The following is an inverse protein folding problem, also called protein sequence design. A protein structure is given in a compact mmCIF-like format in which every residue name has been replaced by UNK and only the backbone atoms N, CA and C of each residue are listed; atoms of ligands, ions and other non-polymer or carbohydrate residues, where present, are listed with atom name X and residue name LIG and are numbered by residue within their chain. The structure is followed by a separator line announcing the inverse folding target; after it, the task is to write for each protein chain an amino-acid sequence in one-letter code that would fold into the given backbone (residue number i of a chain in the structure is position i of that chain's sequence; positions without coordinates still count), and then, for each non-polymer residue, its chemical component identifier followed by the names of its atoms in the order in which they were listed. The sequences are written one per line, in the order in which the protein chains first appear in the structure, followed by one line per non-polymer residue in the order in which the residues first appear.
data_IF_450446315356
#
_entry.id   IF_450446315356
#
_cell.length_a   1.000
_cell.length_b   1.000
_cell.length_c   1.000
_cell.angle_alpha   90.00
_cell.angle_beta   90.00
_cell.angle_gamma   90.00
#
_symmetry.space_group_name_H-M   'P 1'
#
loop_
_entity.id
_entity.type
_entity.pdbx_description
1 polymer ?
#
# COMPACT_ATOMS: atom_id res chain seq x y z
N UNK A 1 -16.20 24.60 -9.30
CA UNK A 1 -17.61 25.33 -9.84
C UNK A 1 -17.73 26.65 -9.99
N UNK A 2 -17.35 27.09 -9.42
CA UNK A 2 -17.26 29.01 -9.80
C UNK A 2 -16.95 29.35 -10.51
N UNK A 3 -15.70 28.99 -10.56
CA UNK A 3 -14.73 29.23 -12.18
C UNK A 3 -15.23 29.15 -13.42
N UNK A 4 -15.84 28.20 -13.29
CA UNK A 4 -15.96 27.44 -14.55
C UNK A 4 -18.39 27.58 -14.86
N UNK A 5 -18.67 28.63 -13.69
CA UNK A 5 -19.93 28.92 -13.93
C UNK A 5 -20.83 27.87 -13.65
N UNK A 6 -20.78 26.44 -13.66
CA UNK A 6 -21.42 25.45 -13.37
C UNK A 6 -22.25 24.88 -12.29
N UNK A 7 -23.15 24.46 -12.02
CA UNK A 7 -24.02 23.77 -11.05
C UNK A 7 -22.83 23.02 -10.36
N UNK A 8 -22.54 22.72 -9.11
CA UNK A 8 -21.83 22.25 -8.09
C UNK A 8 -21.67 20.41 -8.63
N UNK A 9 -23.08 19.63 -8.62
CA UNK A 9 -23.68 18.25 -8.75
C UNK A 9 -23.04 18.37 -10.62
N UNK A 10 -23.23 19.19 -11.47
CA UNK A 10 -22.84 19.29 -12.53
C UNK A 10 -21.62 18.93 -12.95
N UNK A 11 -21.06 19.94 -12.20
CA UNK A 11 -19.20 20.53 -12.28
C UNK A 11 -18.97 18.87 -11.60
N UNK A 12 -19.04 18.38 -10.55
CA UNK A 12 -18.12 17.13 -10.12
C UNK A 12 -18.70 15.82 -10.42
N UNK A 13 -19.83 16.00 -11.50
CA UNK A 13 -19.77 14.79 -12.51
C UNK A 13 -19.58 14.78 -13.77
N UNK A 14 -18.96 15.87 -14.59
CA UNK A 14 -18.11 16.20 -15.29
C UNK A 14 -16.70 15.86 -15.21
N UNK A 15 -15.89 15.81 -13.93
CA UNK A 15 -15.01 15.93 -13.23
C UNK A 15 -14.53 14.76 -12.88
N UNK A 16 -15.65 13.82 -12.21
CA UNK A 16 -15.74 12.25 -11.87
C UNK A 16 -15.56 11.38 -12.95
N UNK A 17 -16.57 11.86 -14.24
CA UNK A 17 -16.51 11.29 -15.73
C UNK A 17 -15.55 11.42 -16.29
N UNK A 18 -14.47 12.66 -16.38
CA UNK A 18 -13.43 12.33 -17.01
C UNK A 18 -12.18 11.71 -15.97
N UNK A 19 -12.69 11.89 -14.68
CA UNK A 19 -11.24 11.12 -14.05
C UNK A 19 -11.24 9.79 -14.82
N UNK A 20 -12.43 8.62 -14.40
CA UNK A 20 -12.93 7.59 -14.51
C UNK A 20 -12.30 7.37 -16.30
N UNK A 21 -12.41 8.26 -16.65
CA UNK A 21 -12.51 8.04 -18.58
C UNK A 21 -10.51 7.68 -18.45
N UNK A 22 -9.62 8.51 -17.58
CA UNK A 22 -8.38 8.83 -18.03
C UNK A 22 -7.64 7.20 -16.95
N UNK A 23 -8.24 7.21 -16.02
CA UNK A 23 -7.51 6.64 -14.59
C UNK A 23 -6.81 5.32 -15.01
N UNK A 24 -7.71 4.54 -15.97
CA UNK A 24 -7.16 3.56 -16.40
C UNK A 24 -5.99 3.37 -17.34
N UNK A 25 -5.97 4.30 -18.04
CA UNK A 25 -4.45 4.95 -19.08
C UNK A 25 -3.48 5.51 -17.91
N UNK A 26 -3.92 6.33 -16.87
CA UNK A 26 -2.58 6.83 -15.81
C UNK A 26 -2.64 5.36 -14.97
N UNK A 27 -3.10 5.20 -14.86
CA UNK A 27 -2.42 3.21 -13.56
C UNK A 27 -1.91 2.16 -14.63
N UNK A 28 -2.30 1.99 -15.79
CA UNK A 28 -1.56 1.53 -17.04
C UNK A 28 0.44 2.22 -16.74
N UNK A 29 0.27 3.15 -17.05
CA UNK A 29 1.29 3.80 -17.58
C UNK A 29 2.27 4.31 -16.59
N UNK A 30 1.37 4.62 -15.14
CA UNK A 30 2.54 5.09 -13.97
C UNK A 30 2.58 3.93 -13.16
N UNK A 31 2.07 3.13 -12.83
CA UNK A 31 1.61 1.57 -12.32
C UNK A 31 2.03 0.67 -12.64
N UNK A 32 1.36 0.14 -13.38
CA UNK A 32 1.59 -1.20 -14.22
C UNK A 32 2.49 -1.20 -14.96
N UNK A 33 2.74 -0.84 -15.51
CA UNK A 33 4.22 -0.76 -16.53
C UNK A 33 5.23 -0.57 -15.28
N UNK A 34 5.34 0.16 -14.13
CA UNK A 34 6.88 -0.17 -13.65
C UNK A 34 6.98 -1.25 -12.66
N UNK A 35 5.88 -2.20 -12.37
CA UNK A 35 5.97 -3.34 -11.51
C UNK A 35 6.53 -3.88 -12.20
N UNK A 36 6.34 -4.53 -14.18
CA UNK A 36 7.37 -5.36 -14.66
C UNK A 36 8.34 -4.84 -14.79
N UNK A 37 8.69 -3.69 -15.05
CA UNK A 37 10.14 -2.84 -15.16
C UNK A 37 10.95 -3.37 -14.01
N UNK A 38 10.35 -3.06 -12.16
CA UNK A 38 11.21 -3.15 -11.64
C UNK A 38 11.21 -4.44 -10.57
N UNK A 39 11.24 -5.53 -11.39
CA UNK A 39 11.58 -6.52 -10.59
C UNK A 39 12.78 -6.27 -9.76
N UNK A 40 13.28 -7.92 -8.94
CA UNK A 40 14.20 -7.81 -7.88
C UNK A 40 15.69 -7.50 -8.96
N UNK A 41 15.56 -8.16 -10.17
CA UNK A 41 17.33 -8.28 -10.67
C UNK A 41 17.76 -6.71 -11.00
N UNK A 42 16.45 -6.16 -11.33
CA UNK A 42 16.50 -4.33 -11.74
C UNK A 42 16.80 -3.33 -10.77
N UNK A 43 16.34 -4.26 -10.07
CA UNK A 43 16.80 -3.47 -8.64
C UNK A 43 18.29 -3.41 -7.64
N UNK A 44 18.51 -5.04 -7.89
CA UNK A 44 19.97 -5.09 -7.94
C UNK A 44 21.02 -4.73 -8.36
N UNK A 45 20.53 -4.80 -10.50
CA UNK A 45 21.83 -4.25 -10.50
C UNK A 45 21.90 -2.79 -10.58
N UNK A 46 20.51 -1.91 -10.09
CA UNK A 46 20.72 -0.59 -10.21
C UNK A 46 21.41 -0.20 -8.60
N UNK A 47 21.63 -1.10 -7.95
CA UNK A 47 21.96 -0.75 -6.03
C UNK A 47 20.89 -0.35 -5.42
N UNK A 48 19.26 -0.43 -6.19
CA UNK A 48 18.40 0.54 -5.15
C UNK A 48 17.38 -0.84 -4.40
N UNK A 49 18.26 -2.30 -4.06
CA UNK A 49 17.13 -2.50 -3.10
C UNK A 49 17.42 -2.06 -1.40
N UNK A 50 16.28 -2.43 -0.72
CA UNK A 50 16.03 -2.17 0.16
C UNK A 50 17.42 -2.13 1.44
N UNK A 51 18.07 -1.26 2.24
CA UNK A 51 19.17 -1.25 3.12
C UNK A 51 19.24 -2.50 4.26
N UNK A 52 18.49 -3.10 4.48
CA UNK A 52 18.23 -3.85 5.63
C UNK A 52 18.11 -4.94 5.16
N UNK A 53 16.79 -4.93 4.48
CA UNK A 53 16.18 -6.44 3.65
C UNK A 53 16.31 -6.02 1.98
N UNK A 54 17.72 -6.57 1.76
CA UNK A 54 17.71 -6.75 0.05
C UNK A 54 16.89 -7.78 -0.18
N UNK A 55 16.42 -8.42 -0.11
CA UNK A 55 15.40 -9.67 -0.97
C UNK A 55 14.08 -9.47 -0.40
N UNK A 56 13.50 -8.33 0.17
CA UNK A 56 12.35 -7.70 -0.01
C UNK A 56 12.03 -6.80 -1.13
N UNK A 57 10.95 -7.29 -1.68
CA UNK A 57 10.99 -6.03 -3.43
C UNK A 57 10.04 -5.34 -2.72
N UNK A 58 8.87 -4.77 -1.77
CA UNK A 58 8.58 -3.65 -1.92
C UNK A 58 8.09 -3.79 -0.56
N UNK A 59 7.09 -2.65 -0.01
CA UNK A 59 6.83 -2.28 0.86
C UNK A 59 5.53 -1.98 0.98
N UNK A 60 4.63 -2.57 1.47
CA UNK A 60 2.64 -2.17 1.99
C UNK A 60 2.27 -1.32 2.82
N UNK A 61 1.15 -0.34 2.76
CA UNK A 61 0.64 -0.28 3.72
C UNK A 61 -0.92 0.52 3.76
N UNK A 62 -1.27 0.61 4.22
CA UNK A 62 -2.90 1.12 3.86
C UNK A 62 -3.03 2.61 4.18
N UNK A 63 -3.51 3.69 3.91
CA UNK A 63 -3.46 5.26 4.12
C UNK A 63 -5.20 4.99 4.47
N UNK A 64 -5.76 5.95 4.95
CA UNK A 64 -6.43 6.26 5.17
C UNK A 64 -7.18 7.97 5.41
N UNK A 65 -8.24 7.98 4.26
CA UNK A 65 -8.19 9.54 3.59
C UNK A 65 -9.75 9.71 3.84
N UNK A 66 -10.07 10.70 4.83
CA UNK A 66 -10.79 11.62 5.71
C UNK A 66 -11.99 12.02 4.14
N UNK A 67 -13.53 11.23 4.12
CA UNK A 67 -14.41 12.04 3.62
C UNK A 67 -15.40 12.62 4.57
N UNK A 68 -16.56 13.12 3.58
CA UNK A 68 -17.90 13.72 4.07
C UNK A 68 -18.27 12.69 4.69
N UNK A 69 -19.33 13.16 5.79
CA UNK A 69 -20.34 11.99 6.39
C UNK A 69 -21.22 11.37 5.24
N UNK A 70 -21.36 10.14 4.28
CA UNK A 70 -22.19 10.08 3.74
C UNK A 70 -23.66 10.18 3.94
N UNK A 71 -23.93 9.82 2.79
CA UNK A 71 -25.09 10.37 3.15
C UNK A 71 -26.16 9.19 3.54
N UNK A 72 -27.56 8.71 3.95
CA UNK A 72 -28.00 7.31 4.09
C UNK A 72 -28.32 7.31 5.76
N UNK A 73 -28.85 5.76 5.91
CA UNK A 73 -28.83 5.32 6.90
C UNK A 73 -27.79 5.55 8.18
N UNK A 74 -27.72 5.45 9.40
CA UNK A 74 -26.81 5.29 10.38
C UNK A 74 -25.94 3.55 9.60
N UNK A 75 -26.98 2.97 9.39
CA UNK A 75 -25.87 1.16 9.03
C UNK A 75 -25.01 1.22 7.93
N UNK A 76 -25.39 2.33 7.20
CA UNK A 76 -25.01 2.58 5.74
C UNK A 76 -23.50 3.41 5.97
N UNK A 77 -23.79 4.28 6.93
CA UNK A 77 -22.67 5.70 6.69
C UNK A 77 -21.25 4.66 8.15
N UNK A 78 -21.86 4.04 8.85
CA UNK A 78 -21.17 3.04 10.04
C UNK A 78 -20.10 2.13 8.88
N UNK A 79 -20.01 1.79 7.77
CA UNK A 79 -19.08 1.23 6.75
C UNK A 79 -18.45 2.05 6.56
N UNK A 80 -18.19 3.13 6.48
CA UNK A 80 -17.14 4.53 6.19
C UNK A 80 -16.58 4.59 7.18
N UNK A 81 -16.86 4.53 8.95
CA UNK A 81 -16.70 5.13 9.73
C UNK A 81 -15.19 4.02 10.43
N UNK A 82 -14.26 5.17 10.52
CA UNK A 82 -12.74 4.02 11.22
C UNK A 82 -12.49 4.24 12.27
N UNK A 83 -12.84 3.24 13.31
CA UNK A 83 -12.45 3.74 14.79
C UNK A 83 -11.50 4.28 15.06
N UNK A 84 -10.17 3.50 14.53
CA UNK A 84 -9.14 4.45 14.71
C UNK A 84 -8.53 5.92 14.94
N UNK A 85 -9.61 6.54 13.26
CA UNK A 85 -9.44 7.92 13.43
C UNK A 85 -10.59 8.83 13.95
N UNK A 86 -12.01 7.80 14.17
CA UNK A 86 -12.69 8.51 14.72
C UNK A 86 -13.78 9.56 13.62
N UNK A 87 -13.15 8.88 11.95
CA UNK A 87 -13.51 9.80 10.69
C UNK A 87 -14.47 8.73 10.10
N UNK A 88 -15.46 9.72 8.82
CA UNK A 88 -15.64 8.62 8.05
C UNK A 88 -14.55 8.94 6.80
N UNK A 89 -14.67 7.84 6.56
CA UNK A 89 -13.55 7.82 4.94
C UNK A 89 -13.37 6.77 4.40
N UNK A 90 -12.50 6.33 3.14
CA UNK A 90 -12.41 5.34 2.44
C UNK A 90 -10.38 4.91 2.76
N UNK A 91 -10.43 3.79 2.69
CA UNK A 91 -8.74 3.16 2.61
C UNK A 91 -8.23 2.77 1.30
N UNK A 92 -7.17 2.86 0.65
CA UNK A 92 -6.73 2.70 -0.20
C UNK A 92 -4.77 1.55 0.42
N UNK A 93 -5.10 0.54 -0.33
CA UNK A 93 -3.74 -0.15 0.18
C UNK A 93 -2.17 0.23 -0.96
N UNK A 94 -1.85 0.62 -0.83
CA UNK A 94 -0.46 1.20 -1.97
C UNK A 94 0.74 0.07 -1.30
N UNK A 95 1.62 -0.86 -2.73
CA UNK A 95 2.81 -1.34 -2.72
C UNK A 95 3.84 -0.51 -3.36
N UNK A 96 4.50 0.12 -2.94
CA UNK A 96 5.65 1.27 -2.84
C UNK A 96 7.35 0.16 -3.00
N UNK A 97 7.99 0.38 -3.99
CA UNK A 97 9.36 0.04 -4.75
C UNK A 97 10.28 0.59 -3.24
N UNK A 98 11.26 0.03 -3.23
CA UNK A 98 12.34 1.33 -2.37
C UNK A 98 12.90 2.12 -3.40
N UNK A 99 13.02 2.37 -4.64
CA UNK A 99 13.14 3.42 -5.27
C UNK A 99 11.94 4.56 -5.05
N UNK A 100 10.82 4.09 -4.75
CA UNK A 100 10.05 4.99 -4.38
C UNK A 100 8.60 5.06 -5.18
N UNK A 101 8.95 4.10 -6.62
CA UNK A 101 7.41 4.14 -7.04
C UNK A 101 6.41 3.03 -6.98
N UNK A 102 4.96 3.29 -6.83
CA UNK A 102 4.00 2.55 -6.51
C UNK A 102 3.68 1.81 -7.81
N UNK A 103 3.84 -0.07 -7.64
CA UNK A 103 3.50 -0.92 -8.22
C UNK A 103 1.94 -1.61 -8.07
N UNK A 104 1.40 -0.82 -6.89
CA UNK A 104 -0.14 -1.45 -6.90
C UNK A 104 -0.56 -0.63 -5.92
N UNK A 105 -1.81 0.05 -6.24
CA UNK A 105 -2.65 0.98 -5.66
C UNK A 105 -3.85 0.18 -5.54
N UNK A 106 -4.34 -0.14 -5.04
CA UNK A 106 -6.00 -0.68 -4.64
C UNK A 106 -7.13 -0.01 -5.09
N UNK A 107 -8.02 -0.21 -5.21
CA UNK A 107 -9.64 0.50 -5.67
C UNK A 107 -9.51 1.15 -4.05
N UNK A 108 -10.64 2.43 -3.83
CA UNK A 108 -10.99 2.88 -2.31
C UNK A 108 -11.81 1.63 -1.97
N UNK A 109 -11.51 1.31 -0.65
CA UNK A 109 -12.21 0.54 0.04
C UNK A 109 -12.99 1.39 1.52
N UNK A 110 -14.04 1.09 2.32
CA UNK A 110 -14.72 1.54 3.18
C UNK A 110 -13.62 1.79 4.45
N UNK A 111 -13.85 2.88 5.13
CA UNK A 111 -12.75 3.08 6.44
C UNK A 111 -13.36 2.37 7.88
N UNK A 112 -14.18 1.67 7.67
CA UNK A 112 -14.21 0.55 8.74
C UNK A 112 -13.57 -0.61 8.65
N UNK A 113 -13.12 -0.96 7.48
CA UNK A 113 -11.87 -1.84 7.15
C UNK A 113 -10.69 -2.11 7.62
N UNK A 114 -10.10 -3.34 8.51
CA UNK A 114 -9.20 -3.78 8.49
C UNK A 114 -8.04 -3.81 7.60
N UNK A 115 -6.84 -2.91 7.46
CA UNK A 115 -5.73 -2.82 6.93
C UNK A 115 -5.14 -4.15 6.38
N UNK A 116 -4.96 -5.28 7.86
CA UNK A 116 -5.30 -6.85 7.17
C UNK A 116 -6.19 -7.66 5.92
N UNK A 117 -7.24 -7.03 6.33
CA UNK A 117 -8.13 -7.31 5.51
C UNK A 117 -7.91 -7.01 4.28
N UNK A 118 -7.64 -5.65 3.81
CA UNK A 118 -7.21 -5.00 2.49
C UNK A 118 -6.58 -5.48 1.59
N UNK A 119 -5.50 -6.71 2.52
CA UNK A 119 -4.16 -7.02 2.09
C UNK A 119 -4.89 -8.19 1.88
N UNK A 120 -5.41 -8.98 2.33
CA UNK A 120 -6.14 -10.34 2.18
C UNK A 120 -6.78 -10.07 1.21
N UNK A 121 -7.28 -9.61 0.57
CA UNK A 121 -8.34 -9.26 -0.76
C UNK A 121 -7.52 -9.20 -2.04
N UNK A 122 -6.55 -8.21 -1.27
CA UNK A 122 -5.41 -7.51 -2.55
C UNK A 122 -4.03 -9.24 -2.74
N UNK A 123 -4.53 -10.18 -2.41
CA UNK A 123 -3.36 -11.65 -2.33
C UNK A 123 -2.90 -11.86 -3.77
N UNK A 124 -3.80 -11.60 -4.70
CA UNK A 124 -3.47 -12.32 -6.18
C UNK A 124 -2.83 -11.56 -6.55
N UNK A 125 -2.90 -10.14 -6.53
CA UNK A 125 -1.96 -9.17 -6.96
C UNK A 125 -0.72 -9.80 -5.83
N UNK A 126 -0.01 -9.69 -4.49
CA UNK A 126 0.83 -10.42 -4.14
C UNK A 126 1.57 -11.23 -4.16
N UNK A 127 0.85 -12.21 -4.48
CA UNK A 127 1.28 -13.62 -5.12
C UNK A 127 1.86 -13.57 -6.57
N UNK A 128 1.51 -13.22 -7.28
CA UNK A 128 2.11 -12.81 -8.85
C UNK A 128 3.43 -12.06 -8.40
N UNK A 129 3.13 -10.74 -7.79
CA UNK A 129 4.57 -9.86 -7.55
C UNK A 129 5.73 -10.69 -7.15
N UNK A 130 5.27 -10.69 -5.99
CA UNK A 130 6.42 -11.75 -5.46
C UNK A 130 6.93 -12.70 -5.67
N UNK A 131 6.43 -13.86 -6.40
CA UNK A 131 6.87 -14.68 -7.30
C UNK A 131 7.73 -14.60 -8.20
N UNK A 132 8.96 -15.30 -7.97
CA UNK A 132 10.48 -15.41 -8.20
C UNK A 132 10.28 -15.92 -9.81
N UNK A 133 10.37 -15.33 -10.78
CA UNK A 133 10.42 -15.59 -12.22
C UNK A 133 12.02 -15.76 -12.89
N UNK A 134 11.95 -16.74 -13.90
CA UNK A 134 13.12 -16.92 -14.70
C UNK A 134 14.28 -16.45 -13.49
N UNK A 135 15.20 -15.95 -14.19
CA UNK A 135 17.00 -15.76 -13.24
C UNK A 135 16.70 -15.28 -11.70
N UNK A 136 15.36 -14.44 -11.19
CA UNK A 136 15.40 -14.40 -10.15
C UNK A 136 15.16 -15.86 -9.34
N UNK A 137 14.32 -16.98 -9.43
CA UNK A 137 15.25 -18.24 -8.85
C UNK A 137 16.46 -18.40 -8.46
N UNK A 138 17.33 -18.20 -8.82
CA UNK A 138 18.75 -18.02 -8.72
C UNK A 138 19.49 -17.38 -7.62
N UNK A 139 19.03 -16.18 -7.92
CA UNK A 139 19.56 -14.83 -7.07
C UNK A 139 19.56 -15.50 -5.93
N UNK A 140 20.91 -14.65 -4.87
CA UNK A 140 20.60 -15.13 -3.75
C UNK A 140 19.93 -14.92 -3.17
N UNK A 141 19.00 -15.76 -1.77
CA UNK A 141 18.57 -14.77 -1.24
C UNK A 141 18.41 -15.82 0.50
N UNK A 142 19.05 -15.04 1.40
CA UNK A 142 19.31 -15.45 3.00
C UNK A 142 18.26 -15.15 3.68
N UNK A 143 16.71 -14.72 3.11
CA UNK A 143 15.65 -13.59 4.26
C UNK A 143 15.12 -14.64 5.01
N UNK A 144 14.66 -13.91 6.31
CA UNK A 144 13.45 -14.81 6.93
C UNK A 144 12.38 -15.27 6.08
N UNK A 145 11.90 -16.19 6.28
CA UNK A 145 10.55 -17.35 5.72
C UNK A 145 10.87 -17.85 4.84
N UNK A 146 12.10 -17.90 3.79
CA UNK A 146 12.70 -18.57 2.70
C UNK A 146 12.55 -19.97 2.49
N UNK A 147 12.38 -20.30 3.84
CA UNK A 147 12.35 -22.54 3.56
C UNK A 147 10.74 -22.53 3.35
N UNK A 148 10.29 -21.91 3.98
CA UNK A 148 8.45 -21.47 4.05
C UNK A 148 7.74 -21.16 2.53
N UNK A 149 8.44 -20.00 1.99
CA UNK A 149 8.37 -19.58 0.85
C UNK A 149 9.64 -19.35 -0.39
N UNK A 150 9.81 -20.78 -0.70
CA UNK A 150 11.56 -20.69 -1.24
C UNK A 150 11.25 -19.75 -2.69
N UNK A 151 10.20 -19.88 -3.71
CA UNK A 151 9.96 -19.21 -4.85
C UNK A 151 9.47 -17.99 -4.93
N UNK A 152 9.54 -17.34 -3.22
CA UNK A 152 8.83 -15.68 -3.04
C UNK A 152 9.93 -14.90 -3.01
N UNK A 153 10.18 -13.60 -3.34
CA UNK A 153 10.75 -12.65 -2.61
C UNK A 153 9.51 -12.07 -1.13
N UNK A 154 10.33 -11.38 -0.64
CA UNK A 154 9.58 -10.86 0.98
C UNK A 154 8.89 -9.34 0.56
N UNK A 155 7.79 -9.01 1.47
CA UNK A 155 7.81 -7.60 1.20
C UNK A 155 7.54 -7.29 2.86
N UNK A 156 7.79 -5.96 2.58
CA UNK A 156 7.74 -5.48 4.23
C UNK A 156 6.12 -4.84 4.75
N UNK A 157 5.80 -4.65 5.45
CA UNK A 157 4.60 -4.36 6.52
C UNK A 157 4.84 -4.02 7.66
N UNK A 158 3.65 -2.98 8.05
CA UNK A 158 3.52 -2.54 9.35
C UNK A 158 3.62 -3.64 10.33
N UNK A 159 3.36 -3.74 11.76
CA UNK A 159 3.33 -4.24 12.93
C UNK A 159 1.63 -4.96 13.11
N UNK A 160 1.11 -3.87 12.25
CA UNK A 160 -0.75 -4.79 12.02
C UNK A 160 -0.73 -5.76 11.49
N UNK A 161 0.20 -6.29 10.11
CA UNK A 161 0.43 -7.02 9.54
C UNK A 161 0.78 -8.34 9.77
N UNK A 162 0.87 -8.49 11.33
CA UNK A 162 1.41 -9.81 11.74
C UNK A 162 1.06 -11.28 10.85
N UNK A 163 -0.02 -11.36 10.90
CA UNK A 163 -0.45 -12.85 10.34
C UNK A 163 -0.23 -12.72 8.62
N UNK A 164 0.25 -11.79 7.69
CA UNK A 164 0.43 -12.00 6.68
C UNK A 164 1.16 -13.39 6.18
N UNK A 165 2.00 -13.13 7.04
CA UNK A 165 3.24 -14.81 6.79
C UNK A 165 2.76 -15.87 7.01
N UNK A 166 1.23 -16.29 6.68
CA UNK A 166 0.72 -17.50 6.75
C UNK A 166 -0.38 -17.67 5.21
N UNK A 167 0.13 -16.87 4.46
CA UNK A 167 -0.58 -16.59 3.40
C UNK A 167 0.97 -16.00 2.34
N UNK A 168 1.62 -15.23 2.46
CA UNK A 168 2.73 -14.68 1.84
C UNK A 168 4.30 -14.57 2.60
N UNK A 169 5.28 -14.22 2.05
CA UNK A 169 6.83 -14.45 2.72
C UNK A 169 6.48 -12.49 3.29
N UNK A 170 5.84 -12.53 4.36
CA UNK A 170 5.87 -11.19 4.77
C UNK A 170 6.83 -10.82 5.84
N UNK A 171 7.67 -9.39 6.04
CA UNK A 171 8.70 -9.26 7.26
C UNK A 171 7.52 -8.18 7.84
N UNK A 172 7.57 -8.21 9.10
CA UNK A 172 6.79 -7.52 10.21
C UNK A 172 7.38 -6.76 11.23
N UNK A 173 7.52 -5.95 11.87
CA UNK A 173 8.45 -5.74 12.92
C UNK A 173 7.48 -7.07 14.22
N UNK A 174 8.36 -7.49 15.25
CA UNK A 174 8.07 -8.29 16.32
C UNK A 174 7.15 -7.19 17.24
N UNK A 175 6.35 -8.10 18.13
CA UNK A 175 4.92 -7.48 19.34
C UNK A 175 5.53 -7.65 20.32
N UNK A 176 5.87 -6.63 21.01
CA UNK A 176 5.60 -6.36 22.36
C UNK A 176 5.32 -7.65 23.30
N UNK A 177 5.78 -8.22 23.92
CA UNK A 177 4.87 -9.82 24.43
C UNK A 177 4.04 -8.65 25.56
N UNK A 178 3.01 -9.12 26.48
CA UNK A 178 2.09 -8.72 27.58
C UNK A 178 3.12 -8.43 28.58
N UNK A 179 3.30 -7.03 28.87
CA UNK A 179 3.81 -6.89 29.99
C UNK A 179 5.34 -6.80 30.56
N UNK A 180 5.86 -7.27 29.04
CA UNK A 180 7.03 -7.62 28.52
C UNK A 180 8.07 -6.30 27.70
N UNK A 181 9.75 -6.02 27.78
CA UNK A 181 10.43 -5.77 26.51
C UNK A 181 10.41 -6.56 25.91
N UNK A 182 11.03 -6.09 24.42
CA UNK A 182 11.44 -6.87 22.97
C UNK A 182 13.25 -6.78 23.45
N UNK A 183 13.82 -7.93 23.44
CA UNK A 183 14.65 -8.10 23.15
C UNK A 183 15.50 -6.97 22.58
N UNK A 184 16.72 -6.42 22.31
CA UNK A 184 17.97 -5.92 22.04
C UNK A 184 17.75 -5.53 20.49
N UNK A 185 18.17 -7.00 20.47
CA UNK A 185 17.38 -7.44 18.95
C UNK A 185 16.95 -7.58 17.85
N UNK A 186 15.41 -7.61 18.82
CA UNK A 186 14.15 -7.39 17.83
C UNK A 186 13.98 -5.94 18.12
N UNK A 187 14.20 -5.21 19.15
CA UNK A 187 13.92 -3.68 18.68
C UNK A 187 14.99 -3.16 17.30
N UNK A 188 15.80 -4.03 17.94
CA UNK A 188 17.24 -3.09 16.33
C UNK A 188 16.65 -4.02 14.83
N UNK A 189 16.02 -5.14 14.84
CA UNK A 189 15.10 -5.71 13.79
C UNK A 189 14.10 -4.39 13.43
N UNK A 190 13.77 -4.33 14.24
CA UNK A 190 12.09 -3.23 14.28
C UNK A 190 12.47 -1.88 13.34
N UNK A 191 13.15 -1.50 14.52
CA UNK A 191 14.10 -0.43 13.16
C UNK A 191 14.54 -0.25 12.33
N UNK A 192 15.38 -1.11 11.86
CA UNK A 192 16.03 -2.02 10.50
C UNK A 192 14.53 -1.97 9.83
N UNK A 193 13.60 -2.42 9.63
CA UNK A 193 11.67 -2.83 9.00
C UNK A 193 11.58 -1.52 9.10
N UNK A 194 11.28 -0.87 10.14
CA UNK A 194 10.72 0.68 10.16
C UNK A 194 11.54 2.04 9.17
N UNK A 195 13.07 1.73 8.96
CA UNK A 195 13.97 2.20 8.21
C UNK A 195 13.72 2.10 6.78
N UNK A 196 13.69 0.98 6.23
CA UNK A 196 13.49 0.53 4.87
C UNK A 196 11.70 1.02 4.71
N UNK A 197 10.64 0.37 5.02
CA UNK A 197 9.20 0.22 4.69
C UNK A 197 9.50 2.44 4.63
N UNK A 198 9.56 2.87 5.62
CA UNK A 198 9.55 4.31 5.09
C UNK A 198 9.34 5.14 4.32
N UNK A 199 9.81 4.25 3.02
CA UNK A 199 10.05 4.99 1.42
C UNK A 199 7.96 4.87 1.26
N UNK A 200 7.20 3.70 2.04
CA UNK A 200 5.57 3.96 1.77
C UNK A 200 4.99 4.93 2.03
N UNK A 201 5.40 5.39 3.88
CA UNK A 201 4.92 6.56 4.37
C UNK A 201 5.21 7.97 3.19
N UNK A 202 6.73 7.99 2.57
CA UNK A 202 7.05 9.16 2.34
C UNK A 202 6.09 8.68 0.65
N UNK A 203 5.64 8.01 0.14
CA UNK A 203 4.50 8.05 -0.99
C UNK A 203 3.20 8.50 -0.36
N UNK A 204 2.42 7.83 0.32
CA UNK A 204 1.51 8.73 0.82
C UNK A 204 1.24 9.97 1.49
N UNK A 205 2.81 10.50 2.04
CA UNK A 205 2.35 12.08 2.58
C UNK A 205 2.83 12.32 0.89
N UNK A 206 3.66 11.98 0.04
CA UNK A 206 3.96 13.21 -1.25
C UNK A 206 2.47 12.92 -1.77
N UNK A 207 1.52 12.41 -1.83
CA UNK A 207 -0.01 12.61 -2.27
C UNK A 207 -0.64 12.93 -1.85
N UNK A 208 -0.17 13.44 -0.51
CA UNK A 208 -0.92 14.47 0.40
C UNK A 208 -0.85 15.24 0.29
N UNK A 209 0.68 16.01 0.14
CA UNK A 209 0.87 16.88 0.09
C UNK A 209 0.66 18.03 -1.38
N UNK A 210 0.44 17.00 -1.90
CA UNK A 210 0.28 17.19 -3.80
C UNK A 210 -1.15 17.27 -4.05
N UNK A 211 -2.22 17.01 -3.15
CA UNK A 211 -3.42 17.04 -3.49
C UNK A 211 -4.51 17.77 -2.35
N UNK A 212 -4.81 18.71 -2.42
CA UNK A 212 -5.88 19.52 -2.52
C UNK A 212 -6.83 18.50 -1.22
N UNK A 213 -7.82 18.83 -0.33
CA UNK A 213 -8.83 17.69 0.21
C UNK A 213 -9.82 17.70 -0.79
N UNK A 214 -10.42 18.89 -1.50
CA UNK A 214 -11.06 18.35 -2.73
C UNK A 214 -10.78 17.31 -3.82
N UNK A 215 -9.38 17.33 -4.18
CA UNK A 215 -9.08 16.51 -5.09
C UNK A 215 -8.77 15.61 -4.87
N UNK A 216 -8.67 15.09 -3.69
CA UNK A 216 -8.58 13.43 -2.83
C UNK A 216 -9.50 12.76 -2.84
N UNK A 217 -10.96 13.62 -2.72
CA UNK A 217 -12.11 12.59 -3.39
C UNK A 217 -12.56 12.14 -4.21
N UNK A 218 -11.93 13.22 -5.45
CA UNK A 218 -12.10 12.66 -6.59
C UNK A 218 -11.52 11.46 -7.50
N UNK A 219 -10.23 11.30 -7.09
CA UNK A 219 -9.02 11.11 -7.76
C UNK A 219 -9.28 9.28 -7.01
N UNK A 220 -9.80 8.91 -6.14
CA UNK A 220 -10.15 7.34 -5.47
C UNK A 220 -11.53 7.12 -5.91
N UNK A 221 -12.61 7.94 -5.87
CA UNK A 221 -13.69 7.86 -6.43
C UNK A 221 -13.69 6.82 -8.10
N UNK A 222 -12.71 7.43 -8.23
CA UNK A 222 -12.83 7.47 -9.97
C UNK A 222 -12.14 5.90 -10.48
#
# INVERSE_FOLDING_TARGET
AAVFKEKSPTFSKRVTGFITAIHPYLKAKFIDGLADKWRMPALDKAGLCFKNYPWALYAVDVTFQQTNAPAGSFAEKKRFFSKKHGLYGMKVEASVLPNGYAINVTNAVPGSLADITICYDNNAFHQDMLTKVGDETTMPDNGSLRNEYPNSWALLADKGYQSLYRHMRAITPAKRPAGGLLPVSEMTANDRIASDRVVVEKFFRAIEDTLDHHERVVLLEA
#
